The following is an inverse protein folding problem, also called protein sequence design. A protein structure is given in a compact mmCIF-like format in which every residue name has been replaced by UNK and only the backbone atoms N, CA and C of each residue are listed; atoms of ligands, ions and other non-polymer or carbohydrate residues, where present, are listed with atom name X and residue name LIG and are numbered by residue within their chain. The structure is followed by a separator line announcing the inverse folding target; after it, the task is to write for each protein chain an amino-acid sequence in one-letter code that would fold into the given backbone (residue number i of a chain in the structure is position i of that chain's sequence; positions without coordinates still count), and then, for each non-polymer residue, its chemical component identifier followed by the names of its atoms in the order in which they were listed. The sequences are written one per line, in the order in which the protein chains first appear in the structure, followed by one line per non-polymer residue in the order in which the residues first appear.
data_IF_810061223349
#
_entry.id   IF_810061223349
#
_cell.length_a   1.000
_cell.length_b   1.000
_cell.length_c   1.000
_cell.angle_alpha   90.00
_cell.angle_beta   90.00
_cell.angle_gamma   90.00
#
_symmetry.space_group_name_H-M   'P 1'
#
loop_
_entity.id
_entity.type
_entity.pdbx_description
1 polymer ?
#
# COMPACT_ATOMS: atom_id res chain seq x y z
N UNK A 1 -8.91 -21.22 20.71
CA UNK A 1 -9.06 -20.15 20.98
C UNK A 1 -8.56 -18.78 20.21
N UNK A 2 -7.67 -19.04 19.57
CA UNK A 2 -6.96 -17.97 18.44
C UNK A 2 -7.39 -17.66 17.10
N UNK A 3 -8.15 -19.01 16.79
CA UNK A 3 -8.65 -19.02 15.74
C UNK A 3 -9.98 -18.14 15.70
N UNK A 4 -10.36 -18.12 17.00
CA UNK A 4 -11.73 -17.06 16.86
C UNK A 4 -11.12 -15.77 16.83
N UNK A 5 -10.21 -15.25 17.55
CA UNK A 5 -9.33 -14.10 17.22
C UNK A 5 -8.98 -13.72 16.07
N UNK A 6 -8.61 -14.58 15.05
CA UNK A 6 -8.40 -14.62 13.71
C UNK A 6 -9.24 -14.33 13.07
N UNK A 7 -10.28 -14.78 13.22
CA UNK A 7 -11.85 -14.36 12.83
C UNK A 7 -11.83 -13.29 12.87
N UNK A 8 -12.28 -12.80 14.14
CA UNK A 8 -12.47 -11.60 14.75
C UNK A 8 -11.89 -10.59 13.94
N UNK A 9 -10.57 -10.50 14.14
CA UNK A 9 -9.27 -9.82 12.95
C UNK A 9 -10.05 -9.89 12.00
N UNK A 10 -10.19 -10.62 10.77
CA UNK A 10 -10.79 -10.72 9.54
C UNK A 10 -11.40 -9.07 9.17
N UNK A 11 -12.56 -8.69 10.46
CA UNK A 11 -13.48 -7.71 9.90
C UNK A 11 -13.18 -6.43 10.34
N UNK A 12 -11.91 -6.41 10.69
CA UNK A 12 -11.02 -4.85 11.54
C UNK A 12 -10.52 -4.33 9.95
N UNK A 13 -10.75 -2.99 10.42
CA UNK A 13 -9.94 -1.86 9.23
C UNK A 13 -8.62 -2.61 9.40
N UNK A 14 -8.30 -1.84 8.66
CA UNK A 14 -5.93 -1.66 8.70
C UNK A 14 -5.45 -0.97 9.58
N UNK A 15 -6.40 0.35 9.57
CA UNK A 15 -6.40 1.21 11.00
C UNK A 15 -5.85 0.33 12.15
N UNK A 16 -7.67 -0.24 12.27
CA UNK A 16 -7.67 -1.10 13.49
C UNK A 16 -6.88 -2.57 14.03
N UNK A 17 -6.58 -3.08 13.18
CA UNK A 17 -5.52 -4.16 13.10
C UNK A 17 -3.88 -3.47 13.34
N UNK A 18 -3.15 -2.55 13.02
CA UNK A 18 -2.68 -1.86 13.06
C UNK A 18 -2.28 -1.43 14.62
N UNK A 19 -3.21 -1.02 15.06
CA UNK A 19 -3.60 -0.15 16.25
C UNK A 19 -3.81 -0.89 17.74
N UNK A 20 -4.48 -2.55 17.06
CA UNK A 20 -4.49 -3.47 18.20
C UNK A 20 -3.71 -4.78 18.38
N UNK A 21 -2.72 -4.24 17.13
CA UNK A 21 -1.13 -4.64 17.96
C UNK A 21 -0.81 -4.65 19.69
N UNK A 22 -1.07 -3.13 19.39
CA UNK A 22 -0.61 -2.63 20.65
C UNK A 22 -1.58 -3.09 21.96
N UNK A 23 -2.34 -4.22 22.15
CA UNK A 23 -3.21 -4.38 22.92
C UNK A 23 -2.89 -5.38 24.00
N UNK A 24 -1.41 -6.19 23.25
CA UNK A 24 -1.24 -7.54 24.49
C UNK A 24 -0.48 -8.09 23.08
N UNK A 25 0.63 -8.51 23.97
CA UNK A 25 1.93 -9.85 23.03
C UNK A 25 1.30 -10.76 21.88
N UNK A 26 0.09 -11.04 22.87
CA UNK A 26 -1.00 -12.03 21.81
C UNK A 26 -1.29 -11.63 20.68
N UNK A 27 -2.04 -10.92 20.87
CA UNK A 27 -2.98 -9.75 19.94
C UNK A 27 -1.59 -9.76 18.52
N UNK A 28 -0.56 -8.94 19.04
CA UNK A 28 0.43 -8.48 17.92
C UNK A 28 0.59 -9.60 17.65
N UNK A 29 1.15 -10.77 17.67
CA UNK A 29 1.83 -12.08 17.45
C UNK A 29 0.45 -11.98 16.29
N UNK A 30 -0.81 -12.42 16.82
CA UNK A 30 -1.76 -13.19 15.80
C UNK A 30 -1.85 -11.89 14.69
N UNK A 31 -1.86 -10.85 14.47
CA UNK A 31 -2.13 -9.52 13.63
C UNK A 31 -0.92 -9.88 12.97
N UNK A 32 0.04 -10.17 13.38
CA UNK A 32 1.64 -9.95 12.29
C UNK A 32 1.86 -11.41 11.88
N UNK A 33 1.24 -12.41 12.21
CA UNK A 33 0.93 -13.82 11.29
C UNK A 33 -0.13 -13.20 9.86
N UNK A 34 -1.50 -12.61 10.32
CA UNK A 34 -1.98 -12.09 8.83
C UNK A 34 -0.94 -11.28 7.74
N UNK A 35 -0.32 -10.45 8.70
CA UNK A 35 0.56 -9.35 7.52
C UNK A 35 1.39 -9.95 7.12
N UNK A 36 2.18 -11.51 7.66
CA UNK A 36 3.31 -11.95 7.18
C UNK A 36 2.57 -12.90 5.61
N UNK A 37 1.45 -13.26 6.09
CA UNK A 37 0.80 -14.29 5.19
C UNK A 37 0.08 -13.53 3.54
N UNK A 38 -0.02 -12.04 3.67
CA UNK A 38 -0.61 -11.44 3.08
C UNK A 38 0.69 -11.11 1.22
N UNK A 39 -0.07 -11.89 0.74
CA UNK A 39 0.15 -11.94 -0.75
C UNK A 39 0.12 -10.97 -2.03
N UNK A 40 -1.01 -10.36 -1.59
CA UNK A 40 -1.40 -9.21 -2.27
C UNK A 40 -2.00 -8.08 -1.24
N UNK A 41 -1.07 -7.00 -1.48
CA UNK A 41 -1.65 -5.54 -0.98
C UNK A 41 -2.61 -4.77 -2.10
N UNK A 42 -3.97 -4.17 -2.17
CA UNK A 42 -4.73 -3.82 -2.71
C UNK A 42 -5.00 -2.32 -1.70
N UNK A 43 -4.95 -1.10 -2.25
CA UNK A 43 -5.03 -0.13 -1.22
C UNK A 43 -6.39 0.59 -1.38
N UNK A 44 -7.19 0.29 -2.53
CA UNK A 44 -8.24 0.12 -3.07
C UNK A 44 -9.88 -0.54 -1.98
N UNK A 45 -9.03 -1.68 -1.73
CA UNK A 45 -9.78 -2.30 -0.82
C UNK A 45 -8.89 -2.38 0.92
N UNK A 46 -7.65 -2.67 0.80
CA UNK A 46 -7.34 -2.32 2.45
C UNK A 46 -7.81 -0.96 2.84
N UNK A 47 -7.33 -0.05 2.51
CA UNK A 47 -7.76 1.27 3.05
C UNK A 47 -9.05 2.21 2.85
N UNK A 48 -9.93 1.51 2.22
CA UNK A 48 -11.36 1.62 2.67
C UNK A 48 -11.62 3.14 3.49
N UNK A 49 -10.89 2.75 5.02
CA UNK A 49 -11.95 3.87 6.07
C UNK A 49 -10.14 4.54 6.41
N UNK A 50 -9.40 4.54 5.51
CA UNK A 50 -7.90 5.68 5.79
C UNK A 50 -7.82 6.56 5.90
N UNK A 51 -8.07 7.58 6.69
CA UNK A 51 -7.76 8.70 6.46
C UNK A 51 -6.87 9.34 5.86
N UNK A 52 -6.64 10.30 5.06
CA UNK A 52 -5.57 11.05 4.18
C UNK A 52 -4.12 11.01 4.98
N UNK A 53 -4.39 11.53 6.11
CA UNK A 53 -2.97 11.88 6.76
C UNK A 53 -2.44 10.59 7.65
N UNK A 54 -3.16 10.07 7.01
CA UNK A 54 -2.91 8.30 8.21
C UNK A 54 -2.28 7.51 6.91
N UNK A 55 -2.40 7.46 5.52
CA UNK A 55 -2.51 6.29 4.52
C UNK A 55 -0.60 6.10 4.06
N UNK A 56 0.49 7.08 3.98
CA UNK A 56 1.45 6.79 4.52
C UNK A 56 1.94 5.87 5.53
N UNK A 57 1.24 6.61 6.49
CA UNK A 57 2.06 5.92 7.60
C UNK A 57 1.59 4.57 8.34
N UNK A 58 0.00 4.06 7.77
CA UNK A 58 -0.52 2.32 7.49
C UNK A 58 0.42 1.86 6.28
N UNK A 59 0.65 3.06 5.22
CA UNK A 59 1.38 1.78 3.71
C UNK A 59 2.69 1.69 4.97
N UNK A 60 3.28 2.27 5.27
CA UNK A 60 4.84 2.18 5.98
C UNK A 60 4.97 0.80 7.02
N UNK A 61 3.89 0.85 7.62
CA UNK A 61 3.44 -0.02 8.66
C UNK A 61 3.41 -1.42 8.48
N UNK A 62 2.00 -1.44 6.65
CA UNK A 62 1.85 -2.82 6.42
C UNK A 62 3.27 -3.21 5.72
N UNK A 63 3.50 -2.31 5.12
CA UNK A 63 5.23 -3.12 4.27
C UNK A 63 6.35 -3.37 5.56
N UNK A 64 6.36 -2.89 6.80
CA UNK A 64 7.26 -3.08 7.92
C UNK A 64 6.93 -4.67 8.06
N UNK A 65 5.81 -5.16 7.69
CA UNK A 65 5.56 -6.61 8.98
C UNK A 65 5.23 -7.51 7.96
N UNK A 66 4.82 -7.20 6.02
CA UNK A 66 4.77 -8.32 5.30
C UNK A 66 6.05 -9.06 4.99
N UNK A 67 5.66 -10.30 4.33
CA UNK A 67 6.75 -11.07 4.02
C UNK A 67 7.44 -10.63 2.67
N UNK A 68 8.15 -11.46 2.62
CA UNK A 68 9.32 -10.94 1.38
C UNK A 68 7.97 -11.53 0.21
N UNK A 69 7.70 -12.56 0.17
CA UNK A 69 6.45 -13.42 -0.49
C UNK A 69 5.30 -12.82 -0.99
N UNK A 70 5.25 -11.44 -1.06
CA UNK A 70 4.41 -10.41 -1.58
C UNK A 70 4.43 -10.34 -3.11
N UNK A 71 3.14 -10.96 -3.72
CA UNK A 71 3.18 -11.46 -5.28
C UNK A 71 2.33 -10.02 -6.46
N UNK A 72 1.43 -9.42 -5.48
CA UNK A 72 0.95 -8.30 -6.04
C UNK A 72 0.98 -6.96 -5.17
N UNK A 73 0.80 -5.97 -6.01
CA UNK A 73 0.83 -4.82 -5.48
C UNK A 73 0.08 -3.74 -5.70
N UNK A 74 -1.15 -3.43 -5.37
CA UNK A 74 -2.00 -2.47 -6.06
C UNK A 74 -1.84 -0.56 -5.45
N UNK A 75 -1.36 0.16 -5.96
CA UNK A 75 -1.34 1.49 -5.49
C UNK A 75 -2.48 2.27 -6.18
N UNK A 76 -3.56 2.62 -5.77
CA UNK A 76 -4.40 4.05 -6.25
C UNK A 76 -5.76 4.01 -4.91
N UNK A 77 -6.83 4.99 -5.68
CA UNK A 77 -8.13 5.58 -5.23
C UNK A 77 -8.83 5.03 -6.02
N UNK A 78 -9.82 4.69 -5.55
CA UNK A 78 -11.18 4.87 -6.32
C UNK A 78 -12.02 5.47 -5.59
N UNK A 79 -12.49 6.56 -6.20
CA UNK A 79 -13.46 7.39 -4.77
C UNK A 79 -14.76 6.58 -5.17
N UNK A 80 -15.06 6.05 -3.65
CA UNK A 80 -16.47 5.93 -3.01
C UNK A 80 -17.05 6.94 -3.70
N UNK A 81 -18.11 7.13 -3.85
CA UNK A 81 -19.07 8.19 -4.03
C UNK A 81 -18.70 9.79 -4.22
N UNK A 82 -18.32 9.96 -5.24
CA UNK A 82 -18.14 11.59 -5.11
C UNK A 82 -17.64 12.70 -4.46
N UNK A 83 -17.12 12.42 -3.70
CA UNK A 83 -15.94 12.70 -2.59
C UNK A 83 -14.98 13.28 -3.51
N UNK A 84 -14.67 14.58 -3.10
CA UNK A 84 -13.53 15.27 -3.58
C UNK A 84 -11.93 15.08 -2.65
N UNK A 85 -11.83 13.62 -2.63
CA UNK A 85 -10.73 12.92 -2.08
C UNK A 85 -9.20 13.65 -2.60
N UNK A 86 -8.28 14.00 -1.77
CA UNK A 86 -6.87 14.32 -2.70
C UNK A 86 -6.44 13.42 -3.16
N UNK A 87 -5.64 13.87 -4.27
CA UNK A 87 -4.82 12.54 -4.96
C UNK A 87 -4.04 11.81 -4.08
N UNK A 88 -3.78 10.93 -3.72
CA UNK A 88 -2.64 10.12 -2.95
C UNK A 88 -1.82 10.50 -3.81
N UNK A 89 -0.17 10.47 -2.80
CA UNK A 89 0.98 10.03 -3.49
C UNK A 89 1.12 9.30 -3.38
N UNK A 90 2.31 8.59 -4.62
CA UNK A 90 3.18 7.18 -4.12
C UNK A 90 4.37 7.74 -3.77
N UNK A 91 4.71 7.76 -2.48
CA UNK A 91 6.07 8.08 -1.12
C UNK A 91 7.12 7.46 -2.40
N UNK A 92 8.38 8.22 -2.71
CA UNK A 92 9.44 7.76 -3.26
C UNK A 92 10.44 6.52 -1.80
N UNK A 93 9.97 6.81 -0.93
CA UNK A 93 10.44 5.99 0.44
C UNK A 93 9.78 4.48 0.45
N UNK A 94 8.04 4.59 0.31
CA UNK A 94 7.48 3.50 0.08
C UNK A 94 7.48 2.37 -1.22
N UNK A 95 7.97 2.99 -1.89
CA UNK A 95 8.15 2.74 -3.57
C UNK A 95 9.24 1.59 -3.34
N UNK A 96 10.09 2.24 -2.88
CA UNK A 96 11.58 1.56 -2.75
C UNK A 96 11.76 0.78 -2.14
N UNK A 97 11.03 0.95 -0.78
CA UNK A 97 11.08 -0.28 0.16
C UNK A 97 10.15 -1.42 0.03
N UNK A 98 9.18 -1.34 -1.20
CA UNK A 98 8.34 -2.20 -1.61
C UNK A 98 8.82 -3.15 -2.64
N UNK A 99 9.96 -2.46 -3.61
CA UNK A 99 10.78 -3.12 -4.21
C UNK A 99 11.95 -3.66 -4.06
N UNK A 100 12.57 -3.33 -2.75
CA UNK A 100 13.48 -4.04 -2.22
C UNK A 100 13.24 -5.20 -1.34
N UNK A 101 11.74 -5.08 -0.60
CA UNK A 101 11.00 -6.39 0.16
C UNK A 101 10.42 -7.45 -0.59
N UNK A 102 10.29 -7.39 -1.91
CA UNK A 102 9.31 -7.96 -2.55
C UNK A 102 9.99 -8.13 -3.65
N UNK A 103 11.21 -8.97 -4.05
CA UNK A 103 11.77 -9.54 -5.28
C UNK A 103 10.75 -10.25 -6.64
N UNK A 104 9.80 -10.68 -5.67
CA UNK A 104 8.97 -11.84 -6.42
C UNK A 104 7.75 -11.31 -7.07
N UNK A 105 7.52 -9.89 -6.92
CA UNK A 105 6.40 -8.89 -7.39
C UNK A 105 6.15 -9.31 -8.45
N UNK A 106 5.00 -10.15 -8.80
CA UNK A 106 4.30 -10.21 -10.22
C UNK A 106 3.77 -9.38 -10.95
N UNK A 107 2.52 -8.71 -9.71
CA UNK A 107 1.91 -7.97 -10.41
C UNK A 107 2.41 -6.40 -9.52
N UNK A 108 2.28 -5.02 -10.46
CA UNK A 108 2.02 -4.19 -9.99
C UNK A 108 1.00 -2.93 -10.51
N UNK A 109 0.23 -2.96 -10.02
CA UNK A 109 -0.66 -1.81 -10.41
C UNK A 109 -0.95 -0.34 -10.01
N UNK A 110 -0.79 0.84 -10.75
CA UNK A 110 -0.68 1.58 -10.19
C UNK A 110 -1.64 3.00 -10.53
N UNK A 111 -2.66 3.21 -10.05
CA UNK A 111 -4.17 3.97 -10.80
C UNK A 111 -3.81 4.81 -9.71
N UNK A 112 -4.57 5.84 -10.09
CA UNK A 112 -5.24 7.64 -9.90
C UNK A 112 -4.91 7.83 -8.51
N UNK A 113 -3.04 8.55 -9.30
CA UNK A 113 -2.12 8.31 -8.06
C UNK A 113 -1.23 9.63 -8.10
N UNK A 114 -0.71 10.51 -7.65
CA UNK A 114 0.10 11.22 -8.29
C UNK A 114 2.01 10.30 -8.06
N UNK A 115 2.52 10.98 -8.93
CA UNK A 115 3.61 10.06 -9.33
C UNK A 115 4.59 11.14 -8.89
N UNK A 116 5.91 11.10 -8.17
CA UNK A 116 6.63 12.43 -8.06
C UNK A 116 7.84 11.77 -8.63
N UNK A 117 9.00 12.54 -9.64
CA UNK A 117 10.22 12.60 -10.48
C UNK A 117 10.74 10.93 -10.32
N UNK A 118 10.96 10.93 -8.43
CA UNK A 118 11.98 9.78 -8.00
C UNK A 118 11.37 8.31 -8.34
N UNK A 119 10.13 8.56 -8.31
CA UNK A 119 8.90 7.37 -7.57
C UNK A 119 8.79 6.38 -9.58
N UNK A 120 9.11 8.29 -10.25
CA UNK A 120 8.68 7.49 -11.80
C UNK A 120 10.03 6.96 -11.87
N UNK A 121 10.88 7.54 -11.37
CA UNK A 121 11.99 7.01 -11.94
C UNK A 121 12.23 5.68 -11.63
N UNK A 122 12.17 5.11 -10.24
CA UNK A 122 11.97 3.88 -9.72
C UNK A 122 10.99 2.80 -10.69
N UNK A 123 9.83 3.51 -10.86
CA UNK A 123 8.64 2.44 -11.71
C UNK A 123 9.58 2.38 -13.18
N UNK A 124 10.23 3.10 -13.57
CA UNK A 124 11.13 2.53 -15.23
C UNK A 124 12.03 1.55 -15.32
N UNK A 125 12.37 1.23 -13.86
CA UNK A 125 13.33 0.15 -13.47
C UNK A 125 12.87 -1.17 -13.46
N UNK A 126 11.18 -1.52 -12.79
CA UNK A 126 10.87 -2.46 -13.03
C UNK A 126 9.74 -2.87 -14.68
N UNK A 127 10.37 -4.39 -14.96
CA UNK A 127 9.90 -4.60 -15.86
C UNK A 127 8.56 -4.14 -16.63
N UNK A 128 8.18 -3.78 -17.18
CA UNK A 128 7.25 -3.69 -17.63
C UNK A 128 5.89 -3.87 -18.19
N UNK A 129 6.26 -5.99 -17.83
CA UNK A 129 5.35 -6.74 -18.11
C UNK A 129 4.57 -7.11 -16.92
N UNK A 130 5.10 -6.86 -16.03
CA UNK A 130 4.60 -6.47 -14.59
C UNK A 130 3.79 -5.31 -13.77
N UNK A 131 3.83 -4.36 -14.84
CA UNK A 131 3.16 -3.09 -14.54
C UNK A 131 2.06 -2.99 -15.24
N UNK A 132 0.63 -2.43 -14.66
CA UNK A 132 -0.23 -2.55 -15.03
C UNK A 132 -0.48 -0.40 -14.68
N UNK A 133 -0.64 0.12 -15.64
CA UNK A 133 -0.71 1.49 -15.38
C UNK A 133 -1.84 2.41 -15.94
N UNK A 134 -2.63 2.90 -15.02
CA UNK A 134 -4.08 3.27 -15.17
C UNK A 134 -4.42 4.83 -14.59
N UNK A 135 -4.55 5.70 -14.98
CA UNK A 135 -4.50 7.19 -15.00
C UNK A 135 -3.55 7.30 -14.31
N UNK A 136 -2.31 8.27 -14.00
CA UNK A 136 -2.13 8.60 -12.96
C UNK A 136 -1.16 10.56 -13.59
N UNK A 137 -0.97 11.23 -12.15
CA UNK A 137 -0.37 12.42 -12.62
C UNK A 137 0.98 12.68 -12.27
N UNK A 138 2.15 13.27 -13.58
CA UNK A 138 3.34 13.06 -13.11
C UNK A 138 3.60 14.97 -12.64
N UNK A 139 4.47 15.15 -12.18
CA UNK A 139 5.26 16.31 -11.78
C UNK A 139 6.06 16.53 -13.31
N UNK A 140 5.18 17.96 -14.10
CA UNK A 140 5.85 18.32 -15.14
C UNK A 140 6.75 19.51 -14.46
N UNK A 141 8.29 19.22 -15.37
CA UNK A 141 9.15 20.14 -14.58
C UNK A 141 9.21 21.35 -14.88
N UNK A 142 9.13 22.71 -14.03
CA UNK A 142 8.94 23.86 -14.83
C UNK A 142 10.07 24.17 -15.16
N UNK A 143 11.09 23.53 -16.07
CA UNK A 143 12.41 23.67 -16.86
C UNK A 143 11.34 23.45 -18.59
N UNK A 144 9.93 23.25 -18.45
CA UNK A 144 9.53 23.50 -19.89
C UNK A 144 9.01 24.67 -20.09
N UNK A 145 8.73 25.57 -19.18
CA UNK A 145 8.04 26.73 -19.78
C UNK A 145 9.34 27.81 -19.88
N UNK A 146 10.04 28.44 -20.84
CA UNK A 146 10.88 29.30 -21.26
C UNK A 146 11.84 28.99 -21.55
#
# INVERSE_FOLDING_TARGET
MDDVWRNVFKYLTVTERIRYERVCIRWMKLLREYWKELKSIDTTVLFVSVEFKSWNKCMKAILARCSRKLLSFSYGYEPLYGAHEPIKQLDPKIFSKLLRKSPFLATLKISRCFLPKETVSLLRKVPPVLQKIEEFFQEVSSDQMF
#
